data_IF_157859640087
#
_entry.id   IF_157859640087
#
_cell.length_a   1.000
_cell.length_b   1.000
_cell.length_c   1.000
_cell.angle_alpha   90.00
_cell.angle_beta   90.00
_cell.angle_gamma   90.00
#
_symmetry.space_group_name_H-M   'P 1'
#
loop_
_entity.id
_entity.type
_entity.pdbx_description
1 polymer ?
#
# COMPACT_ATOMS: atom_id res chain seq x y z
N UNK A 1 -11.44 -3.66 18.80
CA UNK A 1 -10.45 -4.03 18.38
C UNK A 1 -10.46 -3.52 16.80
N UNK A 2 -10.04 -2.18 16.50
CA UNK A 2 -9.66 -1.82 15.04
C UNK A 2 -8.48 -2.79 14.43
N UNK A 3 -8.15 -2.76 12.87
CA UNK A 3 -7.77 -3.21 11.82
C UNK A 3 -7.20 -2.07 11.29
N UNK A 4 -5.66 -1.76 11.02
CA UNK A 4 -5.27 -0.69 10.10
C UNK A 4 -3.97 -0.97 9.28
N UNK A 5 -4.32 -0.36 7.75
CA UNK A 5 -3.02 -0.62 7.20
C UNK A 5 -2.46 0.82 6.96
N UNK A 6 -1.65 1.23 6.83
CA UNK A 6 -0.50 2.83 6.99
C UNK A 6 0.25 2.65 5.96
N UNK A 7 -0.57 3.02 4.18
CA UNK A 7 0.55 2.88 3.43
C UNK A 7 1.07 4.75 2.83
N UNK A 8 1.96 4.99 2.43
CA UNK A 8 2.32 5.91 1.34
C UNK A 8 1.87 6.08 -0.16
N UNK A 9 2.22 7.03 -0.84
CA UNK A 9 1.98 7.13 -2.03
C UNK A 9 3.00 5.96 -2.77
N UNK A 10 2.91 5.04 -3.96
CA UNK A 10 3.67 4.29 -4.52
C UNK A 10 4.11 3.16 -3.89
N UNK A 11 3.63 2.99 -2.43
CA UNK A 11 4.47 1.92 -1.28
C UNK A 11 3.16 0.68 -1.62
N UNK A 12 3.08 0.32 -2.55
CA UNK A 12 1.82 -0.61 -2.65
C UNK A 12 0.66 -0.41 -1.99
N UNK A 13 0.04 0.97 -2.23
CA UNK A 13 -1.60 1.06 -1.64
C UNK A 13 -2.23 0.20 -2.50
N UNK A 14 -2.14 0.69 -4.11
CA UNK A 14 -2.84 0.01 -4.91
C UNK A 14 -2.95 -1.51 -4.86
N UNK A 15 -2.06 -2.67 -4.25
CA UNK A 15 -2.07 -3.79 -3.86
C UNK A 15 -3.13 -4.44 -2.84
N UNK A 16 -2.32 -3.68 -1.84
CA UNK A 16 -3.10 -3.40 -0.45
C UNK A 16 -4.46 -3.43 -0.12
N UNK A 17 -4.87 -2.22 -1.28
CA UNK A 17 -6.34 -1.96 -1.15
C UNK A 17 -7.31 -3.39 -2.42
N UNK A 18 -6.38 -3.72 -2.98
CA UNK A 18 -7.41 -4.44 -3.58
C UNK A 18 -7.45 -5.94 -3.26
N UNK A 19 -6.36 -6.48 -1.97
CA UNK A 19 -6.42 -7.69 -1.06
C UNK A 19 -7.41 -8.08 -0.10
N UNK A 20 -7.28 -6.86 0.50
CA UNK A 20 -7.72 -5.98 2.04
C UNK A 20 -9.18 -6.54 2.12
N UNK A 21 -9.62 -5.57 1.29
CA UNK A 21 -11.53 -5.76 1.07
C UNK A 21 -11.99 -6.79 0.61
N UNK A 22 -11.23 -7.80 -0.20
CA UNK A 22 -11.14 -9.53 -0.09
C UNK A 22 -11.48 -10.01 0.99
N UNK A 23 -10.67 -10.04 1.78
CA UNK A 23 -10.20 -10.67 3.19
C UNK A 23 -11.13 -10.03 4.13
N UNK A 24 -11.85 -8.81 4.54
CA UNK A 24 -12.79 -8.41 4.79
C UNK A 24 -14.34 -8.81 4.35
N UNK A 25 -14.43 -8.81 3.10
CA UNK A 25 -15.70 -9.22 2.76
C UNK A 25 -15.93 -11.00 3.57
N UNK A 26 -14.73 -11.83 3.28
CA UNK A 26 -14.94 -13.33 3.65
C UNK A 26 -14.94 -13.42 5.07
N UNK A 27 -14.37 -12.72 5.87
CA UNK A 27 -14.39 -12.06 7.35
C UNK A 27 -15.83 -11.18 7.72
N UNK A 28 -16.88 -11.16 6.85
CA UNK A 28 -17.83 -10.53 7.55
C UNK A 28 -17.50 -8.68 8.15
N UNK A 29 -16.04 -8.37 8.12
CA UNK A 29 -15.81 -6.94 8.28
C UNK A 29 -16.19 -5.55 7.14
N UNK A 30 -16.21 -5.00 7.58
CA UNK A 30 -16.20 -3.53 7.05
C UNK A 30 -15.07 -2.98 7.09
N UNK A 31 -14.80 -1.86 6.13
CA UNK A 31 -13.79 -1.35 6.06
C UNK A 31 -13.92 0.40 5.24
N UNK A 32 -12.98 0.65 5.26
CA UNK A 32 -12.92 2.21 4.49
C UNK A 32 -11.34 2.36 4.30
N UNK A 33 -11.70 3.07 3.13
CA UNK A 33 -10.10 3.75 2.61
C UNK A 33 -10.15 5.13 2.34
N UNK A 34 -9.04 5.36 2.61
CA UNK A 34 -9.08 7.43 2.42
C UNK A 34 -7.46 7.45 1.82
N UNK A 35 -6.95 8.36 1.15
CA UNK A 35 -6.17 9.11 0.67
C UNK A 35 -5.30 10.17 1.42
N UNK A 36 -6.40 10.87 1.74
CA UNK A 36 -6.22 12.22 2.47
C UNK A 36 -4.80 12.42 2.89
N UNK A 37 -4.29 13.20 3.43
CA UNK A 37 -3.38 13.70 4.70
C UNK A 37 -3.78 14.37 5.67
N UNK A 38 -4.94 14.84 5.84
CA UNK A 38 -5.87 15.53 6.57
C UNK A 38 -5.74 14.67 7.92
N UNK A 39 -6.38 15.31 9.17
CA UNK A 39 -6.81 14.58 10.37
C UNK A 39 -8.06 14.20 10.07
N UNK A 40 -7.98 12.34 10.44
CA UNK A 40 -8.89 11.72 10.56
C UNK A 40 -10.09 11.12 11.67
N UNK A 41 -11.82 11.45 11.34
CA UNK A 41 -12.35 11.34 12.25
C UNK A 41 -12.62 9.95 12.96
N UNK A 42 -11.79 9.56 13.72
CA UNK A 42 -12.26 8.23 14.29
C UNK A 42 -13.45 8.01 14.76
N UNK A 43 -14.34 8.81 15.85
CA UNK A 43 -15.95 9.11 15.86
C UNK A 43 -16.51 9.30 14.78
N UNK A 44 -16.37 9.58 13.75
CA UNK A 44 -17.22 9.14 11.78
C UNK A 44 -17.49 8.13 11.90
N UNK A 45 -18.14 7.78 10.91
CA UNK A 45 -19.20 6.34 10.25
C UNK A 45 -18.30 5.75 9.71
N UNK A 46 -17.13 6.21 9.03
CA UNK A 46 -15.89 6.15 8.38
C UNK A 46 -15.00 5.07 9.48
N UNK A 47 -15.04 6.15 10.24
CA UNK A 47 -13.90 5.76 12.02
C UNK A 47 -14.38 4.86 12.13
N UNK A 48 -15.55 3.68 12.54
CA UNK A 48 -15.84 3.29 12.80
C UNK A 48 -15.92 1.75 11.97
N UNK A 49 -15.45 2.02 11.11
CA UNK A 49 -15.01 1.01 10.18
C UNK A 49 -14.00 -0.41 11.07
N UNK A 50 -14.07 -1.57 10.71
CA UNK A 50 -13.14 -2.89 11.42
C UNK A 50 -12.17 -2.95 10.98
N UNK A 51 -11.67 -2.41 9.66
CA UNK A 51 -10.39 -2.18 8.83
C UNK A 51 -10.55 -0.68 8.45
N UNK A 52 -9.23 -0.09 8.86
CA UNK A 52 -9.18 1.53 8.21
C UNK A 52 -7.69 1.22 7.00
N UNK A 53 -8.23 1.49 5.56
CA UNK A 53 -6.68 1.50 4.75
C UNK A 53 -6.41 3.10 4.58
N UNK A 54 -5.22 3.78 5.22
CA UNK A 54 -5.19 4.74 4.56
C UNK A 54 -3.82 5.01 3.69
N UNK A 55 -3.46 5.19 2.64
CA UNK A 55 -3.14 4.78 1.28
C UNK A 55 -1.84 6.08 1.75
N UNK A 56 -2.39 7.22 2.38
CA UNK A 56 -1.14 8.39 2.68
C UNK A 56 -1.00 8.42 3.94
N UNK A 57 -0.26 7.44 4.57
CA UNK A 57 -0.71 7.35 5.90
C UNK A 57 0.67 8.28 6.85
N UNK A 58 0.17 9.13 8.14
CA UNK A 58 0.71 10.11 8.81
C UNK A 58 0.67 9.48 10.12
N UNK A 59 1.30 10.29 11.37
CA UNK A 59 1.03 10.05 13.06
C UNK A 59 -0.26 10.41 13.12
N UNK A 60 -1.22 10.96 12.58
CA UNK A 60 -2.24 11.65 12.90
C UNK A 60 -3.50 10.71 12.76
N UNK A 61 -3.11 9.84 11.45
CA UNK A 61 -4.00 8.41 11.38
C UNK A 61 -3.87 7.13 12.10
N UNK A 62 -2.64 7.49 12.94
CA UNK A 62 -2.85 6.36 14.47
C UNK A 62 -4.03 6.49 15.16
N UNK A 63 -4.94 5.19 15.66
CA UNK A 63 -5.82 5.60 16.38
C UNK A 63 -5.13 5.47 17.70
N UNK A 64 -5.13 6.22 18.38
CA UNK A 64 -3.84 6.50 20.00
C UNK A 64 -5.18 5.96 20.95
N UNK A 65 -6.39 6.24 20.99
CA UNK A 65 -7.14 6.30 21.80
C UNK A 65 -7.86 4.37 21.53
N UNK A 66 -7.53 4.03 20.76
CA UNK A 66 -8.47 3.01 20.74
C UNK A 66 -7.83 1.74 20.81
N UNK A 67 -7.96 0.54 21.10
CA UNK A 67 -7.12 -1.00 20.91
C UNK A 67 -7.09 -0.98 19.60
N UNK A 68 -6.46 -1.45 18.46
CA UNK A 68 -5.45 -1.30 17.25
C UNK A 68 -4.74 -2.19 16.73
N UNK A 69 -4.47 -3.07 16.02
CA UNK A 69 -3.41 -3.30 15.37
C UNK A 69 -3.10 -2.92 13.92
N UNK A 70 -2.11 -2.66 13.42
CA UNK A 70 -1.94 -2.43 11.88
C UNK A 70 -0.94 -2.95 11.10
N UNK A 71 -0.30 -2.86 10.29
CA UNK A 71 0.66 -2.78 9.83
C UNK A 71 1.30 -2.03 8.81
N UNK A 72 2.56 -1.60 8.66
CA UNK A 72 2.88 -0.06 7.67
C UNK A 72 3.84 -0.34 6.72
N UNK A 73 3.95 0.18 5.52
CA UNK A 73 4.34 -0.33 4.19
C UNK A 73 5.56 0.48 3.52
N UNK A 74 6.39 1.07 3.93
CA UNK A 74 7.22 1.71 3.45
C UNK A 74 8.01 1.20 2.14
N UNK A 75 8.71 2.54 1.08
CA UNK A 75 9.76 1.74 -0.02
C UNK A 75 10.16 2.58 -0.36
N UNK A 76 12.06 2.14 -1.00
CA UNK A 76 13.17 2.85 -1.37
C UNK A 76 12.27 4.00 -1.55
N UNK A 77 12.55 5.21 -0.72
CA UNK A 77 12.30 6.72 -1.14
C UNK A 77 12.94 6.92 -2.55
N UNK A 78 14.05 6.69 -2.86
CA UNK A 78 14.49 6.99 -4.71
C UNK A 78 13.69 5.76 -5.45
N UNK A 79 12.78 4.94 -5.39
CA UNK A 79 12.17 4.44 -6.06
C UNK A 79 10.70 5.14 -6.24
N UNK A 80 10.00 5.54 -4.77
CA UNK A 80 8.99 5.99 -4.81
C UNK A 80 9.13 7.72 -5.80
N UNK A 81 9.97 8.32 -5.89
CA UNK A 81 10.43 9.11 -6.99
C UNK A 81 10.10 8.54 -8.55
N UNK A 82 11.13 7.47 -8.75
CA UNK A 82 10.79 7.17 -9.94
C UNK A 82 9.35 6.61 -10.61
N UNK A 83 8.73 6.11 -9.28
CA UNK A 83 7.52 5.43 -9.59
C UNK A 83 6.51 6.49 -9.66
N UNK A 84 6.36 7.47 -9.18
CA UNK A 84 5.72 8.86 -9.05
C UNK A 84 5.89 9.56 -10.64
N UNK A 85 6.62 9.72 -10.87
CA UNK A 85 6.79 10.10 -12.35
C UNK A 85 6.78 9.55 -13.08
N UNK A 86 6.80 8.31 -13.64
CA UNK A 86 6.24 7.74 -14.34
C UNK A 86 4.76 7.63 -14.55
N UNK A 87 4.12 7.17 -13.01
CA UNK A 87 2.56 7.36 -12.69
C UNK A 87 1.84 8.48 -13.43
N UNK A 88 2.55 9.46 -12.62
CA UNK A 88 1.65 10.62 -12.79
C UNK A 88 1.57 11.22 -14.14
N UNK A 89 2.54 11.21 -14.76
CA UNK A 89 2.41 11.54 -16.27
C UNK A 89 2.01 11.03 -16.74
N UNK A 90 1.94 9.37 -16.59
CA UNK A 90 0.65 8.45 -17.49
C UNK A 90 -0.36 7.71 -16.76
N UNK A 91 -0.08 7.11 -16.03
CA UNK A 91 -0.64 5.94 -15.65
C UNK A 91 -1.87 6.01 -14.62
N UNK A 92 -1.27 7.20 -13.65
CA UNK A 92 -2.62 7.12 -12.25
C UNK A 92 -3.88 7.60 -12.73
N UNK A 93 -5.11 7.10 -12.41
CA UNK A 93 -6.14 7.08 -12.65
C UNK A 93 -6.43 8.69 -12.34
N UNK A 94 -7.43 9.42 -12.90
CA UNK A 94 -7.95 10.90 -12.39
C UNK A 94 -8.82 10.38 -11.72
N UNK A 95 -8.68 10.98 -10.34
CA UNK A 95 -9.65 10.80 -9.13
C UNK A 95 -10.39 12.35 -8.82
N UNK A 96 -11.46 12.22 -8.58
CA UNK A 96 -12.41 13.76 -7.57
C UNK A 96 -11.66 14.56 -6.47
N UNK A 97 -10.63 13.45 -6.25
CA UNK A 97 -9.41 13.39 -5.29
C UNK A 97 -8.18 14.13 -5.22
N UNK A 98 -7.77 14.04 -6.26
CA UNK A 98 -7.08 15.31 -7.30
C UNK A 98 -6.86 15.75 -8.67
N UNK A 99 -7.71 16.64 -8.31
CA UNK A 99 -8.14 17.91 -9.56
C UNK A 99 -6.69 18.04 -10.52
N UNK A 100 -5.85 18.33 -9.65
CA UNK A 100 -4.62 18.88 -10.57
C UNK A 100 -3.97 17.52 -11.27
N UNK A 101 -4.45 16.63 -11.31
CA UNK A 101 -3.59 15.95 -11.54
C UNK A 101 -3.61 15.76 -13.49
N UNK A 102 -3.99 16.07 -14.00
CA UNK A 102 -3.69 16.90 -15.66
C UNK A 102 -3.20 17.53 -15.82
N UNK A 103 -3.09 18.77 -14.96
CA UNK A 103 -2.20 19.91 -14.96
C UNK A 103 -0.41 19.24 -14.64
N UNK A 104 -1.04 18.34 -13.85
CA UNK A 104 1.19 17.37 -13.58
C UNK A 104 1.18 16.92 -14.87
N UNK A 105 0.08 16.36 -14.89
CA UNK A 105 0.63 14.97 -16.16
C UNK A 105 1.29 16.13 -17.41
N UNK A 106 0.26 17.12 -17.71
CA UNK A 106 0.82 18.12 -18.97
C UNK A 106 2.05 18.57 -18.17
N UNK A 107 1.97 19.33 -17.95
CA UNK A 107 3.72 19.49 -17.20
C UNK A 107 4.76 18.73 -17.37
N UNK A 108 4.52 17.38 -16.78
CA UNK A 108 5.84 16.72 -16.94
C UNK A 108 6.30 15.90 -18.30
N UNK A 109 4.86 15.65 -19.23
CA UNK A 109 4.58 15.72 -20.63
C UNK A 109 5.78 17.00 -21.53
N UNK A 110 5.41 17.89 -20.57
CA UNK A 110 7.13 19.17 -21.50
C UNK A 110 7.72 18.96 -21.05
N UNK A 111 8.37 18.21 -19.96
CA UNK A 111 10.02 18.45 -19.32
C UNK A 111 10.52 17.10 -19.81
N UNK A 112 11.73 17.13 -19.64
CA UNK A 112 12.69 15.86 -20.35
C UNK A 112 12.84 14.95 -19.00
N UNK A 113 12.85 13.51 -18.97
CA UNK A 113 13.21 13.14 -17.81
C UNK A 113 13.62 13.42 -16.66
N UNK A 114 15.09 13.48 -16.57
CA UNK A 114 15.37 14.59 -15.44
C UNK A 114 15.38 15.36 -14.77
N UNK A 115 14.62 16.48 -15.42
CA UNK A 115 14.17 17.38 -15.47
C UNK A 115 12.46 17.55 -14.51
N UNK A 116 11.44 16.22 -15.16
CA UNK A 116 10.81 15.90 -13.99
C UNK A 116 10.85 15.30 -12.71
N UNK A 117 12.35 14.08 -13.30
CA UNK A 117 12.52 13.59 -11.62
C UNK A 117 12.46 14.80 -10.62
N UNK A 118 13.26 15.76 -11.30
CA UNK A 118 13.60 17.07 -10.13
C UNK A 118 12.14 17.60 -9.52
N UNK A 119 11.46 17.66 -10.59
CA UNK A 119 10.02 18.25 -9.90
C UNK A 119 9.13 16.97 -9.03
N UNK A 120 9.37 15.76 -9.07
CA UNK A 120 8.57 14.80 -8.37
C UNK A 120 9.13 14.61 -7.19
N UNK A 121 10.92 15.08 -6.68
CA UNK A 121 11.59 15.75 -5.75
C UNK A 121 11.01 16.41 -5.06
N UNK A 122 10.82 17.70 -5.35
CA UNK A 122 10.07 18.73 -4.79
C UNK A 122 8.47 17.93 -4.50
N UNK A 123 7.58 17.51 -4.61
CA UNK A 123 5.98 17.12 -5.64
C UNK A 123 6.21 16.43 -4.05
N UNK A 124 6.96 15.22 -4.13
CA UNK A 124 6.62 14.50 -3.10
C UNK A 124 7.06 14.53 -1.50
N UNK A 125 7.47 15.67 -1.67
CA UNK A 125 8.15 16.71 0.20
C UNK A 125 7.15 15.78 1.15
N UNK A 126 5.46 16.20 0.64
CA UNK A 126 4.51 15.37 1.67
C UNK A 126 4.51 14.04 2.36
N UNK A 127 5.14 13.29 1.43
CA UNK A 127 4.93 12.24 1.47
C UNK A 127 5.99 11.62 2.31
N UNK A 128 7.26 12.34 1.73
CA UNK A 128 8.37 11.90 2.44
C UNK A 128 8.28 12.78 4.36
N UNK A 129 7.94 13.48 4.61
CA UNK A 129 7.64 13.97 5.55
C UNK A 129 6.82 13.40 6.58
N UNK A 130 5.52 12.15 5.61
CA UNK A 130 5.25 11.38 6.66
C UNK A 130 5.97 10.31 6.99
N UNK A 131 7.07 9.60 6.31
CA UNK A 131 7.87 8.71 6.38
C UNK A 131 8.95 8.61 7.09
N UNK A 132 9.59 10.28 7.50
CA UNK A 132 10.81 11.03 8.28
C UNK A 132 9.43 11.05 9.53
N UNK A 133 8.81 11.34 9.90
CA UNK A 133 7.89 11.41 11.34
C UNK A 133 7.31 10.31 11.84
N UNK A 134 7.27 9.04 10.61
CA UNK A 134 6.13 7.92 11.46
C UNK A 134 7.35 7.75 12.45
N UNK A 135 6.41 6.91 14.24
CA UNK A 135 7.08 6.10 14.82
C UNK A 135 7.33 4.63 14.39
N UNK A 136 8.50 4.66 14.09
CA UNK A 136 8.92 2.83 13.94
C UNK A 136 8.67 1.97 15.00
N UNK A 137 8.78 2.32 16.44
CA UNK A 137 8.70 1.44 17.41
C UNK A 137 7.88 1.15 18.40
N UNK A 138 6.57 1.15 17.26
CA UNK A 138 5.32 1.23 17.83
C UNK A 138 4.97 -0.39 17.72
N UNK A 139 4.57 -1.15 18.76
CA UNK A 139 4.60 -2.73 18.99
C UNK A 139 3.27 -3.22 18.53
N UNK A 140 2.28 -1.86 18.18
CA UNK A 140 1.00 -2.65 18.02
C UNK A 140 1.32 -2.00 16.02
N UNK A 141 2.18 -1.54 15.49
CA UNK A 141 1.96 -1.63 14.08
C UNK A 141 3.38 -2.62 13.33
N UNK A 142 3.39 -3.40 12.75
CA UNK A 142 4.29 -4.35 11.98
C UNK A 142 4.73 -3.54 10.54
N UNK A 143 6.12 -3.17 10.23
CA UNK A 143 6.94 -2.67 9.48
C UNK A 143 7.58 -3.27 8.20
N UNK A 144 6.46 -3.60 7.47
CA UNK A 144 7.27 -4.25 6.01
C UNK A 144 7.63 -2.85 4.75
N UNK A 145 8.87 -3.63 4.32
CA UNK A 145 9.26 -2.81 2.95
C UNK A 145 8.52 -3.58 1.77
N UNK A 146 8.20 -2.52 0.78
CA UNK A 146 7.66 -2.91 -0.73
C UNK A 146 8.39 -3.83 -1.47
N UNK A 147 9.81 -3.21 -1.05
CA UNK A 147 10.65 -4.84 -2.09
C UNK A 147 10.74 -6.07 -1.47
N UNK A 148 10.35 -6.44 -0.37
CA UNK A 148 10.27 -7.62 0.23
C UNK A 148 8.38 -8.09 -0.70
N UNK A 149 7.66 -7.21 -0.43
CA UNK A 149 6.38 -7.52 -1.00
C UNK A 149 6.62 -8.08 -2.66
N UNK A 150 7.73 -7.32 -3.37
CA UNK A 150 7.94 -7.84 -4.25
C UNK A 150 8.67 -9.37 -4.51
N UNK A 151 9.64 -9.50 -3.67
CA UNK A 151 9.76 -10.31 -3.49
C UNK A 151 9.47 -11.88 -3.26
N UNK A 152 8.81 -12.05 -2.24
CA UNK A 152 7.48 -12.70 -1.83
C UNK A 152 6.25 -11.94 -1.45
N UNK A 153 5.72 -11.74 -1.91
CA UNK A 153 3.92 -11.50 -1.43
C UNK A 153 3.48 -12.10 -0.34
N UNK A 154 3.61 -13.75 -0.88
CA UNK A 154 2.69 -14.56 0.24
C UNK A 154 2.88 -15.12 1.76
N UNK A 155 4.57 -14.27 1.78
CA UNK A 155 5.07 -14.25 2.77
C UNK A 155 4.66 -12.96 3.75
N UNK A 156 4.56 -12.09 3.30
CA UNK A 156 4.34 -10.51 3.68
C UNK A 156 2.53 -10.59 4.17
N UNK A 157 2.32 -11.36 3.14
CA UNK A 157 0.29 -11.65 3.12
C UNK A 157 0.55 -12.10 4.42
N UNK A 158 0.85 -13.43 4.47
CA UNK A 158 0.90 -14.21 5.53
C UNK A 158 1.68 -13.66 7.38
N UNK A 159 2.32 -13.00 7.72
CA UNK A 159 2.82 -12.27 8.24
C UNK A 159 1.80 -11.49 8.60
N UNK A 160 1.55 -10.34 7.74
CA UNK A 160 0.46 -9.26 8.23
C UNK A 160 -0.60 -9.65 8.82
N UNK A 161 -1.47 -10.49 8.23
CA UNK A 161 -2.79 -10.98 9.23
C UNK A 161 -2.45 -11.55 9.72
N UNK A 162 -1.10 -12.59 9.99
CA UNK A 162 -0.67 -13.45 11.28
C UNK A 162 -1.28 -11.98 12.78
N UNK A 163 -0.29 -11.27 12.35
CA UNK A 163 0.16 -10.27 13.44
C UNK A 163 -1.11 -9.24 13.86
N UNK A 164 -2.14 -9.24 12.89
CA UNK A 164 -3.06 -8.87 12.93
C UNK A 164 -4.16 -10.04 13.59
N UNK A 165 -3.96 -11.31 14.09
CA UNK A 165 -4.24 -12.15 14.59
C UNK A 165 -5.97 -12.13 14.04
N UNK A 166 -5.40 -11.91 12.54
CA UNK A 166 -6.63 -12.92 11.47
C UNK A 166 -6.45 -14.13 10.82
N UNK A 167 -5.66 -14.70 11.22
CA UNK A 167 -5.03 -16.16 10.30
C UNK A 167 -5.19 -16.86 11.20
N UNK A 168 -6.01 -18.24 10.44
CA UNK A 168 -5.59 -19.14 11.13
C UNK A 168 -4.84 -20.37 10.98
N UNK A 169 -3.76 -20.19 11.35
CA UNK A 169 -2.89 -21.71 10.87
C UNK A 169 -2.89 -22.95 11.37
N UNK A 170 -3.75 -23.08 12.04
CA UNK A 170 -4.39 -24.40 12.62
C UNK A 170 -4.92 -25.07 11.19
N UNK A 171 -3.94 -26.70 11.22
CA UNK A 171 -4.49 -27.12 9.59
C UNK A 171 -5.23 -28.38 10.33
N UNK A 172 -5.76 -28.59 11.49
CA UNK A 172 -6.45 -29.64 11.82
C UNK A 172 -8.25 -29.35 11.62
N UNK A 173 -8.30 -28.23 10.78
CA UNK A 173 -9.75 -27.82 10.83
C UNK A 173 -10.69 -27.85 9.17
N UNK A 174 -10.50 -28.96 8.55
CA UNK A 174 -10.76 -28.80 7.49
C UNK A 174 -12.12 -28.94 7.03
N UNK A 175 -13.36 -29.56 8.03
CA UNK A 175 -14.54 -29.28 8.01
C UNK A 175 -15.08 -27.88 8.56
N UNK A 176 -14.04 -27.04 8.91
CA UNK A 176 -14.56 -25.55 9.11
C UNK A 176 -13.92 -25.06 7.67
N UNK A 177 -13.06 -25.18 7.22
CA UNK A 177 -12.90 -24.59 6.11
C UNK A 177 -13.92 -24.60 4.76
N UNK A 178 -14.36 -25.95 4.69
CA UNK A 178 -15.78 -25.77 3.73
C UNK A 178 -17.19 -24.92 4.07
N UNK A 179 -17.66 -24.96 5.77
CA UNK A 179 -18.61 -24.13 6.34
C UNK A 179 -18.03 -22.83 5.75
N UNK A 180 -16.67 -22.41 6.01
CA UNK A 180 -16.25 -20.89 5.68
C UNK A 180 -16.60 -20.55 4.70
N UNK A 181 -15.82 -21.40 3.53
CA UNK A 181 -15.85 -21.13 2.13
C UNK A 181 -17.60 -21.06 1.39
N UNK A 182 -18.37 -21.92 2.16
CA UNK A 182 -19.76 -21.78 1.81
C UNK A 182 -20.58 -20.58 2.21
N UNK A 183 -20.61 -19.93 3.74
CA UNK A 183 -20.97 -19.40 4.19
C UNK A 183 -20.67 -17.59 3.95
N UNK A 184 -18.92 -17.39 3.88
CA UNK A 184 -18.08 -16.39 3.22
C UNK A 184 -18.97 -15.86 1.82
N UNK A 185 -19.27 -16.63 1.13
CA UNK A 185 -19.85 -16.20 0.62
C UNK A 185 -21.73 -15.27 0.23
N UNK A 186 -22.01 -15.27 1.18
CA UNK A 186 -23.27 -14.85 1.73
C UNK A 186 -22.64 -13.27 2.28
N UNK A 187 -21.43 -13.43 2.62
CA UNK A 187 -21.19 -11.90 2.98
C UNK A 187 -20.86 -11.15 1.46
N UNK A 188 -20.58 -11.43 0.29
CA UNK A 188 -20.46 -11.33 -0.67
C UNK A 188 -21.38 -10.15 -1.54
N UNK A 189 -20.97 -9.04 -1.32
CA UNK A 189 -21.97 -7.95 -2.20
C UNK A 189 -21.98 -7.88 -3.97
N UNK A 190 -23.73 -7.61 -3.96
CA UNK A 190 -23.32 -7.18 -5.50
C UNK A 190 -22.72 -6.38 -6.26
N UNK A 191 -21.95 -5.93 -5.61
CA UNK A 191 -21.08 -4.90 -5.88
C UNK A 191 -20.07 -4.33 -5.02
N UNK A 192 -18.74 -5.31 -5.39
CA UNK A 192 -17.35 -5.21 -4.65
C UNK A 192 -16.61 -4.31 -4.60
N UNK A 193 -16.74 -3.16 -5.32
CA UNK A 193 -16.10 -2.39 -5.59
C UNK A 193 -16.48 -0.54 -5.59
N UNK A 194 -15.82 0.05 -4.04
CA UNK A 194 -15.61 1.04 -3.39
C UNK A 194 -14.32 1.09 -2.23
N UNK A 195 -14.69 2.29 -1.81
CA UNK A 195 -13.46 2.94 -1.14
C UNK A 195 -14.16 2.77 0.63
N UNK A 196 -15.32 1.65 0.60
CA UNK A 196 -15.80 1.41 1.66
C UNK A 196 -16.93 0.04 1.57
N UNK A 197 -16.72 -0.81 2.56
CA UNK A 197 -17.52 -1.90 2.13
C UNK A 197 -18.28 -2.21 3.54
N UNK A 198 -19.63 -2.76 3.56
CA UNK A 198 -20.47 -2.59 5.14
C UNK A 198 -20.43 -3.89 6.07
N UNK A 199 -20.23 -4.18 6.71
CA UNK A 199 -20.00 -5.43 7.36
C UNK A 199 -21.15 -6.46 6.69
N UNK A 200 -20.44 -7.83 6.58
CA UNK A 200 -21.07 -9.10 6.52
C UNK A 200 -22.48 -9.42 7.03
N UNK A 201 -23.40 -10.29 6.62
CA UNK A 201 -24.53 -10.74 7.77
C UNK A 201 -23.75 -11.77 8.67
N UNK A 202 -22.66 -12.72 8.24
CA UNK A 202 -21.95 -13.43 9.05
C UNK A 202 -20.28 -12.91 9.25
N UNK A 203 -20.11 -13.18 10.53
CA UNK A 203 -18.76 -13.01 11.12
C UNK A 203 -17.50 -14.02 10.96
N UNK A 204 -16.54 -14.20 10.31
CA UNK A 204 -15.51 -14.98 11.08
C UNK A 204 -14.58 -14.27 11.93
N UNK A 205 -13.93 -15.09 12.64
CA UNK A 205 -12.59 -14.14 13.49
C UNK A 205 -11.36 -14.75 12.54
N UNK A 206 -11.19 -15.25 11.77
CA UNK A 206 -10.23 -15.69 11.22
C UNK A 206 -9.86 -16.11 9.81
N UNK A 207 -9.23 -15.78 9.03
CA UNK A 207 -9.54 -16.13 7.87
C UNK A 207 -8.34 -17.71 7.30
N UNK A 208 -8.04 -18.45 6.32
CA UNK A 208 -7.36 -20.19 6.38
C UNK A 208 -6.20 -19.31 5.57
N UNK A 209 -4.92 -19.85 5.84
CA UNK A 209 -3.51 -19.39 5.20
C UNK A 209 -4.38 -20.00 3.45
N UNK A 210 -4.42 -20.82 3.19
CA UNK A 210 -4.98 -21.42 2.07
C UNK A 210 -5.57 -20.21 0.80
N UNK A 211 -6.81 -20.23 1.92
CA UNK A 211 -7.55 -18.76 1.18
C UNK A 211 -7.23 -17.12 1.13
N UNK A 212 -6.39 -17.18 1.99
CA UNK A 212 -5.72 -16.19 1.95
C UNK A 212 -4.31 -16.17 0.92
N UNK A 213 -3.75 -17.05 0.42
CA UNK A 213 -2.79 -17.15 -0.26
C UNK A 213 -3.70 -17.60 -1.40
N UNK A 214 -4.78 -18.13 -1.61
CA UNK A 214 -5.38 -18.11 -3.03
C UNK A 214 -5.95 -16.54 -3.27
N UNK A 215 -6.32 -15.51 -2.19
CA UNK A 215 -6.93 -13.77 -2.62
C UNK A 215 -5.35 -13.72 -2.79
N UNK A 216 -3.86 -13.50 -2.63
CA UNK A 216 -2.82 -12.91 -3.05
C UNK A 216 -2.08 -13.24 -4.11
N UNK A 217 -2.64 -14.85 -4.84
CA UNK A 217 -2.35 -15.26 -6.36
C UNK A 217 -3.38 -14.45 -7.12
N UNK A 218 -4.38 -14.15 -6.46
CA UNK A 218 -5.14 -13.52 -7.36
C UNK A 218 -4.76 -11.98 -7.61
N UNK A 219 -4.23 -11.51 -7.38
CA UNK A 219 -3.70 -10.21 -6.97
C UNK A 219 -2.51 -10.26 -7.30
N UNK A 220 -1.06 -11.25 -7.90
CA UNK A 220 -0.06 -11.31 -8.30
C UNK A 220 0.02 -10.45 -9.43
N UNK A 221 1.01 -9.93 -9.30
CA UNK A 221 2.03 -9.01 -10.31
C UNK A 221 1.05 -9.49 -11.82
N UNK A 222 2.03 -10.44 -12.43
CA UNK A 222 1.53 -11.32 -13.28
C UNK A 222 0.46 -11.38 -14.21
N UNK A 223 -0.87 -11.68 -13.01
CA UNK A 223 -2.29 -11.02 -13.13
C UNK A 223 -2.27 -9.58 -13.80
N UNK A 224 -1.85 -9.09 -12.31
CA UNK A 224 -2.83 -7.20 -12.26
C UNK A 224 -2.13 -6.57 -13.43
N UNK A 225 -0.95 -6.83 -14.10
CA UNK A 225 -0.22 -6.84 -15.11
C UNK A 225 -0.77 -7.69 -16.54
N UNK A 226 -1.70 -8.06 -16.54
CA UNK A 226 -1.86 -8.55 -17.60
C UNK A 226 -1.14 -10.03 -18.26
N UNK A 227 -0.55 -10.48 -17.57
CA UNK A 227 0.43 -11.43 -17.94
C UNK A 227 1.93 -11.04 -18.02
N UNK A 228 2.58 -9.69 -17.95
CA UNK A 228 3.48 -9.64 -18.28
C UNK A 228 4.64 -9.61 -16.84
N UNK A 229 5.87 -10.47 -17.24
CA UNK A 229 6.66 -11.01 -16.10
C UNK A 229 7.14 -9.29 -15.58
N UNK A 230 7.85 -9.92 -14.20
CA UNK A 230 8.14 -8.75 -13.55
C UNK A 230 9.85 -8.42 -14.22
N UNK A 231 9.85 -7.27 -14.77
CA UNK A 231 11.35 -6.52 -14.88
C UNK A 231 10.87 -6.17 -16.24
N UNK A 232 9.55 -6.83 -17.01
CA UNK A 232 9.14 -6.14 -18.29
C UNK A 232 8.14 -4.73 -18.15
N UNK A 233 8.53 -3.44 -18.64
CA UNK A 233 7.99 -2.36 -18.64
C UNK A 233 6.79 -1.91 -19.37
N UNK A 234 5.92 -1.23 -18.97
CA UNK A 234 4.78 -0.50 -19.52
C UNK A 234 4.24 0.58 -18.85
N UNK A 235 5.22 1.40 -19.24
CA UNK A 235 4.66 2.89 -18.63
C UNK A 235 3.12 2.96 -18.73
N UNK A 236 2.23 2.54 -19.21
CA UNK A 236 0.83 3.49 -19.25
C UNK A 236 0.14 2.46 -18.24
N UNK A 237 0.99 1.47 -17.77
CA UNK A 237 0.14 0.68 -16.52
C UNK A 237 0.77 0.97 -15.56
N UNK A 238 -0.47 0.86 -14.79
CA UNK A 238 -0.48 1.16 -12.72
C UNK A 238 0.63 0.28 -12.16
N UNK A 239 0.24 -1.25 -12.74
CA UNK A 239 2.00 -2.15 -12.34
C UNK A 239 2.83 -1.91 -13.67
N UNK A 240 3.99 -1.07 -13.77
CA UNK A 240 4.38 -0.44 -14.75
C UNK A 240 5.38 -1.65 -14.71
N UNK A 241 6.17 -2.31 -13.57
CA UNK A 241 7.57 -3.04 -13.61
C UNK A 241 7.41 -3.91 -13.10
N UNK A 242 7.43 -3.88 -11.21
CA UNK A 242 7.57 -5.20 -10.56
C UNK A 242 8.05 -5.14 -9.99
N UNK A 243 9.41 -4.19 -9.89
CA UNK A 243 11.10 -4.46 -9.57
C UNK A 243 11.45 -3.43 -8.21
N UNK A 244 11.95 -4.01 -8.04
CA UNK A 244 12.98 -2.91 -6.86
C UNK A 244 14.41 -2.20 -7.13
N UNK A 245 14.80 -1.29 -7.39
CA UNK A 245 16.31 -0.69 -7.71
C UNK A 245 16.26 0.02 -8.91
N UNK A 246 15.01 0.39 -9.69
CA UNK A 246 14.96 0.75 -10.61
C UNK A 246 15.52 2.29 -10.96
N UNK A 247 15.58 2.91 -9.62
CA UNK A 247 16.30 4.19 -9.74
C UNK A 247 17.75 4.50 -9.96
N UNK A 248 18.20 3.17 -9.95
CA UNK A 248 19.79 3.18 -10.01
C UNK A 248 19.93 3.14 -11.76
N UNK A 249 18.76 3.61 -12.78
CA UNK A 249 18.88 3.61 -13.68
C UNK A 249 18.57 4.84 -14.43
N UNK A 250 17.59 5.69 -13.23
CA UNK A 250 16.96 6.33 -13.74
C UNK A 250 17.48 7.77 -13.32
N UNK A 251 18.46 7.76 -11.74
CA UNK A 251 18.83 8.98 -11.01
C UNK A 251 20.05 8.89 -12.25
N UNK A 252 20.46 9.96 -12.81
CA UNK A 252 21.55 10.83 -13.14
C UNK A 252 22.57 11.74 -12.05
N UNK A 253 23.15 11.93 -11.92
CA UNK A 253 24.13 12.59 -11.10
C UNK A 253 23.56 13.97 -10.47
N UNK A 254 23.10 14.67 -11.54
CA UNK A 254 22.15 15.52 -11.05
C UNK A 254 20.67 15.64 -10.24
N UNK A 255 20.37 14.52 -10.70
CA UNK A 255 19.14 14.17 -9.78
C UNK A 255 19.43 13.81 -8.65
N UNK A 256 20.36 12.65 -8.68
CA UNK A 256 20.93 12.15 -7.30
C UNK A 256 21.97 12.82 -6.04
N UNK A 257 22.86 13.96 -6.75
CA UNK A 257 23.12 15.20 -5.88
C UNK A 257 21.63 15.78 -5.26
N UNK A 258 20.74 16.32 -6.26
CA UNK A 258 19.76 16.75 -5.46
C UNK A 258 18.47 15.71 -4.41
N UNK A 259 18.98 14.55 -4.46
CA UNK A 259 18.12 13.89 -3.88
C UNK A 259 19.15 13.80 -2.49
N UNK A 260 20.28 13.41 -2.25
CA UNK A 260 21.19 13.74 -1.12
C UNK A 260 20.81 14.89 -0.17
N UNK A 261 20.76 16.03 -0.87
CA UNK A 261 20.57 16.88 -0.49
C UNK A 261 19.28 17.25 0.18
N UNK A 262 18.15 16.89 -0.27
CA UNK A 262 16.88 16.83 0.29
C UNK A 262 16.77 15.70 1.19
N UNK A 263 16.78 14.51 1.08
CA UNK A 263 16.17 13.04 1.55
C UNK A 263 17.43 12.16 2.21
N UNK A 264 18.56 12.73 2.09
CA UNK A 264 20.01 11.90 2.29
C UNK A 264 20.10 11.15 3.89
N UNK A 265 19.28 11.94 4.80
CA UNK A 265 18.84 11.92 6.16
C UNK A 265 17.60 10.28 6.13
N UNK A 266 16.84 11.04 5.02
CA UNK A 266 15.82 9.96 5.33
C UNK A 266 16.36 8.46 5.27
N UNK A 267 16.65 8.20 4.20
CA UNK A 267 17.29 7.18 3.49
C UNK A 267 17.86 6.41 4.69
N UNK A 268 19.17 7.00 5.37
CA UNK A 268 19.60 6.47 6.69
C UNK A 268 18.78 5.89 7.62
N UNK A 269 17.71 6.80 8.15
CA UNK A 269 16.71 6.34 9.00
C UNK A 269 15.74 5.63 8.67
N UNK A 270 15.71 5.44 7.31
CA UNK A 270 14.78 4.13 6.89
C UNK A 270 15.52 2.97 6.50
N UNK A 271 16.86 2.90 6.53
CA UNK A 271 18.12 1.77 6.72
C UNK A 271 18.17 1.57 5.02
N UNK A 272 17.82 2.16 3.80
CA UNK A 272 17.90 2.70 2.62
C UNK A 272 19.30 2.72 2.02
N UNK A 273 20.37 3.43 3.26
CA UNK A 273 21.68 3.68 2.81
C UNK A 273 22.33 3.67 4.51
N UNK A 274 23.66 3.26 4.09
CA UNK A 274 24.66 3.28 5.66
C UNK A 274 25.46 4.46 5.63
N UNK A 275 25.37 5.51 4.72
CA UNK A 275 26.03 6.68 4.68
C UNK A 275 25.21 7.58 3.73
N UNK A 276 25.83 9.02 3.91
CA UNK A 276 25.71 9.77 2.62
C UNK A 276 25.92 9.16 1.27
N UNK A 277 26.76 8.36 1.64
CA UNK A 277 27.82 8.06 0.42
C UNK A 277 27.50 6.90 -0.42
N UNK A 278 26.25 7.14 -1.16
CA UNK A 278 25.61 5.98 -2.03
C UNK A 278 25.04 6.38 -3.32
#
# INVERSE_FOLDING_TARGET
MTYCYFGHHKCASAWFCGVIPVVCQDLGLSWHTTSSFADFHFGSPAGQADFLLFRNAGMNHVPRERDFRGFHVIRDPRDVVVSAYHSHRRSHPATEEWQELNETRERLNGMSVEAGLLWELENLAPVFRQMQTWDYSSPRIREFRMEELIANPFRIALESFGFLGLLDDDPARGVRRLTFAALSLLNKPARPWGEAGRRGPIRFAKISAERLLGIVHAHDFKRLSGGRRQGHEDVTSHYRKGIAGDWERAFRPRVKDRFKELYGPLLIQLGYAASSDW
#
